data_IF_832719607720
#
_entry.id   IF_832719607720
#
_cell.length_a   1.000
_cell.length_b   1.000
_cell.length_c   1.000
_cell.angle_alpha   90.00
_cell.angle_beta   90.00
_cell.angle_gamma   90.00
#
_symmetry.space_group_name_H-M   'P 1'
#
loop_
_entity.id
_entity.type
_entity.pdbx_description
1 polymer ?
#
# COMPACT_ATOMS: atom_id res chain seq x y z
N UNK A 1 17.57 -1.62 -15.25
CA UNK A 1 17.68 -0.52 -14.27
C UNK A 1 15.98 -1.04 -13.49
N UNK A 2 15.36 -0.82 -12.13
CA UNK A 2 14.38 -0.77 -11.65
C UNK A 2 13.76 0.76 -11.11
N UNK A 3 13.04 0.88 -11.64
CA UNK A 3 12.16 1.88 -11.28
C UNK A 3 11.49 1.74 -10.11
N UNK A 4 11.37 2.61 -9.15
CA UNK A 4 10.59 2.19 -8.08
C UNK A 4 9.57 3.25 -7.53
N UNK A 5 8.37 3.83 -7.01
CA UNK A 5 7.62 4.27 -6.65
C UNK A 5 6.95 4.61 -5.65
N UNK A 6 6.87 5.63 -4.68
CA UNK A 6 6.35 5.56 -3.75
C UNK A 6 5.61 7.00 -3.45
N UNK A 7 4.40 6.94 -3.13
CA UNK A 7 4.06 8.25 -2.20
C UNK A 7 3.91 8.62 -0.93
N UNK A 8 4.37 9.66 -0.04
CA UNK A 8 4.33 9.55 1.22
C UNK A 8 4.01 11.15 1.78
N UNK A 9 4.09 11.21 2.57
CA UNK A 9 4.03 12.50 3.67
C UNK A 9 5.60 12.33 4.95
N UNK A 10 5.27 13.37 5.35
CA UNK A 10 6.79 13.34 6.56
C UNK A 10 6.02 12.16 7.41
N UNK A 11 5.24 11.86 8.06
CA UNK A 11 4.92 10.79 8.86
C UNK A 11 5.22 9.85 9.01
N UNK A 12 5.35 9.43 7.48
CA UNK A 12 5.73 8.06 6.51
C UNK A 12 7.08 8.25 6.41
N UNK A 13 8.08 9.12 6.25
CA UNK A 13 9.34 8.99 5.79
C UNK A 13 9.60 7.65 6.67
N UNK A 14 9.89 7.64 8.23
CA UNK A 14 10.51 6.50 8.68
C UNK A 14 9.99 5.11 8.36
N UNK A 15 8.67 4.82 7.70
CA UNK A 15 8.41 3.53 7.13
C UNK A 15 8.84 3.64 5.62
N UNK A 16 8.74 4.32 4.81
CA UNK A 16 9.17 4.52 3.88
C UNK A 16 11.11 3.71 3.63
N UNK A 17 11.37 4.63 4.55
CA UNK A 17 12.95 4.00 5.14
C UNK A 17 12.80 2.57 5.83
N UNK A 18 12.55 2.17 6.21
CA UNK A 18 12.42 0.50 6.41
C UNK A 18 11.99 -0.50 5.14
N UNK A 19 11.35 0.21 4.42
CA UNK A 19 10.27 -0.40 2.82
C UNK A 19 11.42 -0.42 2.44
N UNK A 20 12.38 1.22 1.84
CA UNK A 20 13.25 1.26 0.80
C UNK A 20 14.69 0.26 1.47
N UNK A 21 15.12 0.16 2.78
CA UNK A 21 16.13 -0.96 3.10
C UNK A 21 15.77 -1.89 3.02
N UNK A 22 14.35 -2.34 3.07
CA UNK A 22 13.99 -3.85 2.72
C UNK A 22 14.25 -4.28 1.04
N UNK A 23 13.92 -3.38 0.72
CA UNK A 23 14.12 -3.11 -0.98
C UNK A 23 15.56 -3.74 -1.27
N UNK A 24 16.65 -2.93 -0.85
CA UNK A 24 17.71 -2.78 -1.27
C UNK A 24 18.74 -3.66 -0.50
N UNK A 25 18.42 -4.23 0.55
CA UNK A 25 18.77 -5.98 0.69
C UNK A 25 19.12 -6.67 0.50
N UNK A 26 17.44 -6.78 -0.32
CA UNK A 26 16.04 -8.44 -1.44
C UNK A 26 16.99 -8.37 -2.75
N UNK A 27 17.56 -6.93 -3.47
CA UNK A 27 17.27 -6.48 -4.75
C UNK A 27 18.55 -5.93 -5.29
N UNK A 28 19.62 -6.97 -4.91
CA UNK A 28 21.30 -6.23 -5.79
C UNK A 28 20.62 -5.28 -7.31
N UNK A 29 22.01 -4.94 -7.76
CA UNK A 29 21.71 -3.80 -9.10
C UNK A 29 20.68 -2.52 -8.60
N UNK A 30 20.92 -1.98 -10.03
CA UNK A 30 20.55 -0.54 -10.55
C UNK A 30 19.09 -0.21 -9.84
N UNK A 31 18.54 0.72 -9.16
CA UNK A 31 17.60 1.40 -8.50
C UNK A 31 17.24 2.40 -8.71
N UNK A 32 16.64 2.96 -9.05
CA UNK A 32 16.67 4.64 -9.24
C UNK A 32 14.56 4.30 -8.28
N UNK A 33 14.73 5.11 -7.68
CA UNK A 33 13.18 5.63 -6.90
C UNK A 33 12.87 7.26 -6.72
N UNK A 34 11.57 6.90 -6.95
CA UNK A 34 10.67 8.48 -7.58
C UNK A 34 9.61 8.56 -6.09
N UNK A 35 10.00 9.62 -5.33
CA UNK A 35 9.26 9.85 -3.94
C UNK A 35 8.24 10.83 -4.49
N UNK A 36 7.13 10.59 -4.65
CA UNK A 36 6.23 11.59 -4.75
C UNK A 36 5.49 12.19 -3.42
N UNK A 37 5.09 13.47 -2.79
CA UNK A 37 4.97 13.93 -1.91
C UNK A 37 3.98 15.30 -1.79
N UNK A 38 3.26 15.75 -1.05
CA UNK A 38 2.76 16.80 -0.76
C UNK A 38 3.55 17.41 0.34
N UNK A 39 4.05 18.25 -0.11
CA UNK A 39 5.04 19.21 0.94
C UNK A 39 5.85 18.54 1.85
N UNK A 40 7.13 17.34 1.07
CA UNK A 40 7.83 16.48 2.25
C UNK A 40 8.55 17.53 2.52
N UNK A 41 9.26 17.36 3.76
CA UNK A 41 10.34 18.67 4.86
C UNK A 41 11.24 18.34 4.30
N UNK A 42 12.48 18.93 4.04
CA UNK A 42 13.87 18.80 3.88
C UNK A 42 14.57 17.94 4.79
N UNK A 43 13.85 17.96 5.82
CA UNK A 43 14.70 16.93 6.92
C UNK A 43 14.32 15.56 6.43
N UNK A 44 13.19 15.17 6.36
CA UNK A 44 12.63 13.95 5.47
C UNK A 44 13.69 13.68 4.03
N UNK A 45 13.35 14.23 3.25
CA UNK A 45 14.18 14.11 1.88
C UNK A 45 15.83 13.92 1.95
N UNK A 46 16.66 14.52 3.02
CA UNK A 46 18.00 14.79 3.38
C UNK A 46 18.14 13.01 4.05
N UNK A 47 17.20 12.51 4.91
CA UNK A 47 17.18 11.45 5.59
C UNK A 47 17.15 10.35 4.51
N UNK A 48 16.23 10.38 3.87
CA UNK A 48 16.03 9.67 2.83
C UNK A 48 17.26 9.33 1.46
N UNK A 49 17.54 10.30 1.12
CA UNK A 49 18.64 10.58 0.31
C UNK A 49 19.72 10.21 0.99
N UNK A 50 20.05 10.08 1.85
CA UNK A 50 21.00 9.63 2.67
C UNK A 50 21.18 8.01 2.87
N UNK A 51 20.00 7.61 2.65
CA UNK A 51 19.80 6.08 3.02
C UNK A 51 19.75 5.60 1.67
N UNK A 52 19.66 6.10 0.18
CA UNK A 52 20.16 5.39 -0.66
C UNK A 52 20.91 6.03 -1.33
N UNK A 53 21.89 7.00 -1.41
CA UNK A 53 23.18 6.97 -1.28
C UNK A 53 24.09 5.88 -0.90
N UNK A 54 23.87 5.69 0.67
CA UNK A 54 24.80 4.96 1.11
C UNK A 54 24.68 3.34 0.25
N UNK A 55 23.46 2.86 -0.16
CA UNK A 55 23.04 1.96 -1.47
C UNK A 55 23.89 1.80 -2.67
N UNK A 56 24.13 3.03 -2.90
CA UNK A 56 24.87 3.58 -4.39
C UNK A 56 23.44 3.33 -4.86
N UNK A 57 22.41 3.86 -4.62
CA UNK A 57 20.85 4.26 -5.82
C UNK A 57 21.10 5.13 -5.99
N UNK A 58 19.64 5.79 -6.64
CA UNK A 58 19.31 6.69 -6.65
C UNK A 58 17.95 7.18 -6.11
N UNK A 59 17.72 8.59 -5.98
CA UNK A 59 16.30 9.13 -5.68
C UNK A 59 15.72 9.97 -6.04
N UNK A 60 15.03 10.26 -6.84
CA UNK A 60 13.81 12.09 -7.44
C UNK A 60 12.61 12.24 -6.58
N UNK A 61 12.52 13.56 -6.03
CA UNK A 61 11.71 13.74 -5.21
C UNK A 61 10.72 14.74 -5.87
N UNK A 62 9.42 14.16 -5.94
CA UNK A 62 8.65 14.87 -7.03
C UNK A 62 7.57 15.29 -5.96
N UNK A 63 7.65 17.03 -5.81
CA UNK A 63 6.66 17.71 -5.08
C UNK A 63 5.23 18.13 -5.77
N UNK A 64 3.98 17.89 -5.27
CA UNK A 64 2.81 17.78 -6.11
C UNK A 64 2.19 18.65 -5.12
N UNK A 65 1.73 19.76 -5.69
CA UNK A 65 0.93 21.29 -4.95
C UNK A 65 -0.36 20.38 -4.46
N UNK A 66 -0.30 20.39 -2.91
CA UNK A 66 -1.78 20.31 -2.57
C UNK A 66 -3.44 20.28 -2.97
N UNK A 67 -3.11 21.71 -3.68
CA UNK A 67 -4.56 22.07 -3.90
C UNK A 67 -5.13 20.96 -5.44
N UNK A 68 -4.09 20.58 -5.94
CA UNK A 68 -4.87 19.53 -6.81
C UNK A 68 -5.47 17.86 -6.07
N UNK A 69 -5.20 18.02 -5.01
CA UNK A 69 -5.90 16.77 -4.56
C UNK A 69 -6.81 17.13 -2.93
N UNK A 70 -6.99 18.63 -2.56
CA UNK A 70 -7.24 18.86 -1.80
C UNK A 70 -9.02 18.22 -2.05
N UNK A 71 -9.86 18.39 -2.71
CA UNK A 71 -11.41 18.29 -3.34
C UNK A 71 -11.58 16.74 -3.77
N UNK A 72 -10.68 15.92 -3.30
CA UNK A 72 -10.92 14.59 -3.71
C UNK A 72 -11.14 14.02 -2.72
N UNK A 73 -12.15 13.00 -2.80
CA UNK A 73 -13.39 11.69 -1.57
C UNK A 73 -12.07 11.06 -0.98
N UNK A 74 -12.43 12.17 0.62
CA UNK A 74 -11.89 11.28 1.42
C UNK A 74 -13.07 12.09 2.53
N UNK A 75 -13.41 10.99 3.86
CA UNK A 75 -13.77 11.38 4.85
C UNK A 75 -13.06 11.27 6.22
N UNK A 76 -13.46 11.90 7.24
CA UNK A 76 -12.56 12.30 8.17
C UNK A 76 -11.75 11.28 9.34
N UNK A 77 -12.87 9.97 8.83
CA UNK A 77 -12.63 8.44 9.19
C UNK A 77 -11.97 7.70 8.39
N UNK A 78 -11.33 8.26 7.29
CA UNK A 78 -10.28 7.53 6.23
C UNK A 78 -9.15 7.64 6.95
N UNK A 79 -8.83 6.13 7.11
CA UNK A 79 -7.68 6.20 7.44
C UNK A 79 -6.32 6.44 6.51
N UNK A 80 -6.04 6.24 5.27
CA UNK A 80 -5.16 6.65 4.59
C UNK A 80 -4.98 8.33 4.19
N UNK A 81 -4.20 9.03 4.08
CA UNK A 81 -3.50 10.31 3.90
C UNK A 81 -4.24 10.98 2.02
N UNK A 82 -4.22 11.97 2.09
CA UNK A 82 -5.14 12.20 0.67
C UNK A 82 -3.35 11.58 -0.66
N UNK A 83 -2.02 11.91 -0.20
CA UNK A 83 -1.35 11.04 -0.91
C UNK A 83 -1.15 10.08 -1.34
N UNK A 84 -2.65 9.30 -0.92
CA UNK A 84 -2.83 8.08 -1.67
C UNK A 84 -2.85 8.02 -2.69
N UNK A 85 -3.72 9.43 -3.16
CA UNK A 85 -3.79 9.68 -4.69
C UNK A 85 -2.86 10.10 -5.73
N UNK A 86 -1.72 10.37 -4.81
CA UNK A 86 -0.47 11.13 -5.92
C UNK A 86 -0.07 9.44 -6.74
N UNK A 87 -0.89 8.75 -7.24
CA UNK A 87 -0.37 7.40 -7.81
C UNK A 87 -0.92 7.81 -9.45
N UNK A 88 -2.59 8.63 -9.21
CA UNK A 88 -3.10 8.78 -10.38
C UNK A 88 -2.28 10.02 -11.21
N UNK A 89 -1.34 10.40 -10.75
CA UNK A 89 -0.24 11.23 -11.41
C UNK A 89 0.89 11.20 -12.53
N UNK A 90 1.34 9.66 -11.99
CA UNK A 90 2.37 9.19 -12.19
C UNK A 90 2.64 9.00 -13.56
N UNK A 91 1.67 8.90 -14.40
CA UNK A 91 2.07 8.95 -15.86
C UNK A 91 2.47 10.61 -16.40
N UNK A 92 1.75 11.48 -15.12
CA UNK A 92 2.12 12.47 -16.13
C UNK A 92 4.00 13.45 -15.58
N UNK A 93 4.20 12.87 -13.97
CA UNK A 93 5.00 13.12 -13.63
C UNK A 93 6.16 12.39 -13.64
N UNK A 94 6.56 11.34 -13.98
CA UNK A 94 7.60 10.22 -14.39
C UNK A 94 8.69 10.98 -15.74
N UNK A 95 9.97 10.79 -15.90
CA UNK A 95 10.63 11.24 -16.76
C UNK A 95 9.97 10.33 -18.02
N UNK A 96 10.31 11.37 -19.64
CA UNK A 96 9.45 10.90 -20.67
C UNK A 96 9.83 8.87 -21.03
N UNK A 97 11.19 8.85 -20.61
CA UNK A 97 12.05 7.38 -20.84
C UNK A 97 11.58 6.56 -20.10
N UNK A 98 10.91 7.03 -18.77
CA UNK A 98 10.63 5.91 -17.94
C UNK A 98 8.94 5.16 -18.41
N UNK A 99 9.49 4.28 -19.08
CA UNK A 99 7.90 3.41 -19.94
C UNK A 99 7.60 2.26 -18.89
N UNK A 100 8.03 1.95 -17.41
CA UNK A 100 7.73 1.01 -16.49
C UNK A 100 8.26 1.06 -15.01
N UNK A 101 7.40 1.20 -14.36
CA UNK A 101 7.88 1.11 -12.81
C UNK A 101 7.00 0.70 -11.52
N UNK A 102 7.50 0.40 -10.55
CA UNK A 102 6.56 -0.32 -9.59
C UNK A 102 6.08 0.59 -8.42
N UNK A 103 5.16 0.55 -8.57
CA UNK A 103 4.63 0.76 -7.48
C UNK A 103 4.43 0.46 -6.07
N UNK A 104 4.59 1.36 -4.99
CA UNK A 104 4.95 0.40 -3.79
C UNK A 104 4.34 1.32 -2.42
N UNK A 105 3.42 1.09 -1.68
CA UNK A 105 2.68 1.70 -0.63
C UNK A 105 4.27 1.25 0.79
N UNK A 106 4.16 2.74 1.58
CA UNK A 106 5.42 2.60 2.59
C UNK A 106 4.89 1.37 3.54
N UNK A 107 4.23 0.76 3.49
CA UNK A 107 3.97 -0.22 4.97
C UNK A 107 4.21 -1.67 4.35
N UNK A 108 5.32 -1.91 3.56
CA UNK A 108 5.55 -2.98 2.88
C UNK A 108 6.99 -3.46 3.09
N UNK A 109 7.02 -4.81 2.90
CA UNK A 109 8.63 -5.60 3.44
C UNK A 109 8.75 -5.88 2.36
N UNK A 110 9.81 -6.21 1.89
CA UNK A 110 10.58 -7.23 0.46
C UNK A 110 11.27 -8.35 1.45
N UNK A 111 11.27 -9.60 1.26
CA UNK A 111 11.77 -10.24 1.16
C UNK A 111 12.14 -11.36 0.46
N UNK A 112 12.32 -11.04 -0.89
CA UNK A 112 13.06 -11.77 -2.15
C UNK A 112 13.02 -10.51 -3.04
N UNK A 113 14.17 -11.39 -3.84
CA UNK A 113 14.09 -10.28 -5.44
C UNK A 113 12.77 -10.41 -6.42
N UNK A 114 12.72 -9.32 -6.68
CA UNK A 114 11.25 -8.62 -7.16
C UNK A 114 11.47 -8.99 -9.21
N UNK A 115 13.14 -9.26 -9.40
CA UNK A 115 13.31 -9.24 -11.21
C UNK A 115 12.43 -9.94 -11.57
N UNK A 116 11.85 -11.10 -11.18
CA UNK A 116 10.79 -11.88 -11.71
C UNK A 116 9.49 -11.48 -12.01
N UNK A 117 9.22 -10.68 -11.06
CA UNK A 117 7.82 -9.96 -10.84
C UNK A 117 8.23 -8.56 -12.27
N UNK A 118 9.47 -7.62 -11.50
CA UNK A 118 9.61 -6.71 -12.42
C UNK A 118 9.75 -7.04 -14.08
N UNK A 119 10.62 -7.93 -14.21
CA UNK A 119 10.52 -8.48 -16.05
C UNK A 119 9.75 -9.03 -16.70
N UNK A 120 8.44 -9.14 -16.16
CA UNK A 120 7.08 -9.77 -16.60
C UNK A 120 7.03 -8.63 -17.53
N UNK A 121 6.28 -9.32 -18.96
CA UNK A 121 5.87 -8.80 -19.96
C UNK A 121 4.28 -8.19 -19.92
N UNK A 122 4.37 -6.99 -19.80
CA UNK A 122 3.08 -6.20 -19.59
C UNK A 122 2.74 -5.41 -20.84
N UNK A 123 3.03 -5.61 -21.93
CA UNK A 123 3.02 -4.49 -23.35
C UNK A 123 1.63 -5.15 -23.81
N UNK A 124 0.73 -5.48 -22.91
CA UNK A 124 -0.97 -4.93 -23.53
C UNK A 124 -1.42 -5.11 -22.46
N UNK A 125 -1.11 -4.87 -21.16
CA UNK A 125 -1.76 -4.54 -20.29
C UNK A 125 -1.20 -2.82 -19.57
N UNK A 126 -1.87 -2.48 -18.70
CA UNK A 126 -1.87 -1.50 -18.51
C UNK A 126 -0.80 -1.06 -16.66
N UNK A 127 -1.22 -2.79 -16.10
CA UNK A 127 -0.39 -3.07 -15.17
C UNK A 127 -0.22 -4.51 -14.59
N UNK A 128 0.41 -4.58 -14.16
CA UNK A 128 0.56 -6.09 -13.22
C UNK A 128 0.05 -5.94 -11.93
N UNK A 129 -0.70 -6.74 -11.38
CA UNK A 129 -0.91 -6.35 -9.75
C UNK A 129 -1.48 -7.41 -9.16
N UNK A 130 -1.84 -7.68 -8.00
CA UNK A 130 -2.61 -8.91 -7.03
C UNK A 130 -4.03 -8.55 -6.75
N UNK A 131 -4.72 -9.88 -7.11
CA UNK A 131 -5.96 -9.50 -6.77
C UNK A 131 -6.62 -9.03 -4.99
N UNK A 132 -7.19 -8.57 -4.74
CA UNK A 132 -7.55 -7.94 -3.52
C UNK A 132 -8.73 -9.29 -2.51
N UNK A 133 -8.55 -8.89 -1.55
CA UNK A 133 -9.12 -9.91 -0.73
C UNK A 133 -10.59 -9.85 -1.25
N UNK A 134 -11.77 -10.90 -0.70
CA UNK A 134 -12.96 -11.04 -1.68
C UNK A 134 -13.54 -10.04 -0.74
N UNK A 135 -14.01 -9.25 -1.92
CA UNK A 135 -15.27 -8.07 -1.67
C UNK A 135 -16.36 -8.15 -3.06
N UNK A 136 -17.25 -7.01 -2.96
CA UNK A 136 -17.81 -7.03 -4.08
C UNK A 136 -17.48 -5.22 -4.49
N UNK A 137 -16.30 -5.21 -4.49
CA UNK A 137 -16.27 -3.52 -5.14
C UNK A 137 -15.97 -3.43 -6.63
N UNK A 138 -16.24 -4.16 -7.28
CA UNK A 138 -16.49 -4.69 -8.85
C UNK A 138 -17.77 -4.53 -9.32
N UNK A 139 -18.70 -5.01 -8.53
CA UNK A 139 -20.08 -5.02 -8.45
C UNK A 139 -20.13 -3.35 -8.19
N UNK A 140 -20.04 -2.98 -7.06
CA UNK A 140 -19.68 -1.23 -6.86
C UNK A 140 -19.48 -0.67 -7.86
N UNK A 141 -18.67 -1.08 -8.76
CA UNK A 141 -18.15 0.28 -10.01
C UNK A 141 -18.96 -0.49 -10.35
N UNK A 142 -19.98 -1.14 -10.63
CA UNK A 142 -20.99 -1.45 -12.16
C UNK A 142 -20.01 -2.89 -12.90
N UNK A 143 -19.47 -3.57 -12.71
CA UNK A 143 -18.80 -4.87 -13.38
C UNK A 143 -19.71 -5.75 -12.47
N UNK A 144 -19.41 -6.97 -13.42
CA UNK A 144 -20.05 -8.51 -13.15
C UNK A 144 -18.53 -8.52 -11.57
N UNK A 145 -19.87 -9.52 -10.88
CA UNK A 145 -19.37 -9.82 -9.26
C UNK A 145 -18.39 -10.94 -9.75
N UNK A 146 -18.28 -11.61 -10.91
CA UNK A 146 -17.04 -12.39 -11.41
C UNK A 146 -15.80 -11.77 -11.47
N UNK A 147 -15.84 -10.16 -11.97
CA UNK A 147 -14.36 -9.64 -12.28
C UNK A 147 -13.79 -9.22 -11.29
N UNK A 148 -12.15 -9.64 -11.46
CA UNK A 148 -11.22 -9.26 -10.59
C UNK A 148 -10.85 -7.94 -10.20
N UNK A 149 -10.62 -7.59 -9.01
CA UNK A 149 -10.46 -6.24 -8.18
C UNK A 149 -8.95 -6.49 -7.52
N UNK A 150 -7.94 -5.78 -8.28
CA UNK A 150 -6.78 -5.68 -7.75
C UNK A 150 -6.42 -4.78 -6.47
N UNK A 151 -5.56 -4.75 -5.61
CA UNK A 151 -5.21 -3.88 -5.02
C UNK A 151 -3.80 -3.66 -4.96
N UNK A 152 -3.86 -1.67 -5.11
CA UNK A 152 -3.57 -0.61 -5.49
C UNK A 152 -1.80 -0.83 -4.93
N UNK A 153 -1.46 -1.08 -3.79
CA UNK A 153 -0.40 -0.79 -2.98
C UNK A 153 0.48 -1.14 -3.38
N UNK A 154 0.79 -2.58 -4.22
CA UNK A 154 1.70 -2.51 -4.84
C UNK A 154 1.48 -3.51 -6.60
N UNK A 155 1.75 -2.68 -7.67
CA UNK A 155 1.44 -2.71 -9.08
C UNK A 155 2.55 -2.65 -9.76
N UNK A 156 3.15 -3.31 -10.59
CA UNK A 156 3.79 -3.14 -11.77
C UNK A 156 3.06 -2.13 -12.96
N UNK A 157 3.44 -0.90 -13.41
CA UNK A 157 2.88 0.20 -13.74
C UNK A 157 3.30 0.28 -15.30
N UNK A 158 2.93 -0.36 -16.56
CA UNK A 158 2.70 0.28 -18.05
C UNK A 158 3.13 2.10 -18.11
N UNK A 159 3.89 2.48 -17.70
CA UNK A 159 3.73 3.80 -17.67
C UNK A 159 3.04 4.31 -19.17
N UNK A 160 3.93 3.85 -20.13
CA UNK A 160 3.74 3.96 -21.17
C UNK A 160 2.49 4.22 -22.05
N UNK A 161 1.97 3.24 -21.89
CA UNK A 161 0.20 2.21 -22.35
C UNK A 161 -0.87 3.21 -21.13
N UNK A 162 -0.49 4.08 -19.55
CA UNK A 162 -1.12 4.86 -18.96
C UNK A 162 -0.71 6.16 -19.63
N UNK A 163 0.24 6.14 -20.21
CA UNK A 163 0.26 8.04 -21.18
C UNK A 163 -0.11 7.78 -22.36
N UNK A 164 -0.18 6.98 -22.69
CA UNK A 164 -0.81 6.74 -24.52
C UNK A 164 -2.44 6.61 -24.47
N UNK A 165 -2.96 6.41 -23.23
CA UNK A 165 -4.15 6.31 -23.02
C UNK A 165 -5.21 7.34 -22.28
N UNK A 166 -3.69 8.45 -21.90
CA UNK A 166 -4.21 9.64 -21.25
C UNK A 166 -5.01 9.67 -19.54
N UNK A 167 -4.71 8.71 -19.28
CA UNK A 167 -4.88 8.17 -17.65
C UNK A 167 -5.08 9.23 -17.09
N UNK A 168 -4.16 10.04 -16.58
CA UNK A 168 -4.27 10.85 -15.20
C UNK A 168 -5.52 11.56 -16.20
N UNK A 169 -6.14 12.15 -16.90
CA UNK A 169 -7.28 13.21 -17.34
C UNK A 169 -8.30 12.61 -16.70
N UNK A 170 -8.34 11.15 -17.29
CA UNK A 170 -9.56 10.12 -17.23
C UNK A 170 -9.68 10.10 -15.63
N UNK A 171 -8.35 9.74 -14.74
CA UNK A 171 -8.73 9.78 -13.17
C UNK A 171 -9.67 11.01 -12.78
N UNK A 172 -8.96 12.51 -13.12
CA UNK A 172 -9.96 13.67 -13.04
C UNK A 172 -11.42 13.75 -13.31
N UNK A 173 -11.52 13.26 -14.46
CA UNK A 173 -12.87 13.23 -14.65
C UNK A 173 -13.31 12.10 -13.94
N UNK A 174 -13.02 10.65 -13.81
CA UNK A 174 -13.93 10.13 -13.02
C UNK A 174 -13.94 10.38 -11.61
N UNK A 175 -13.50 10.72 -10.76
CA UNK A 175 -13.41 11.15 -9.55
C UNK A 175 -14.34 12.73 -9.19
N UNK A 176 -14.73 13.80 -10.33
CA UNK A 176 -15.36 14.66 -10.70
C UNK A 176 -16.86 13.75 -11.02
N UNK A 177 -17.35 12.76 -11.83
CA UNK A 177 -17.94 12.60 -12.34
C UNK A 177 -18.57 11.32 -12.10
N UNK A 178 -17.97 10.36 -10.51
CA UNK A 178 -18.44 9.10 -10.37
C UNK A 178 -17.91 9.35 -9.29
N UNK A 179 -17.97 10.62 -8.47
CA UNK A 179 -17.36 10.79 -6.73
C UNK A 179 -18.20 9.75 -5.62
N UNK A 180 -19.30 9.46 -6.20
CA UNK A 180 -20.48 8.53 -5.40
C UNK A 180 -19.86 7.01 -4.89
N UNK A 181 -19.16 6.69 -6.18
CA UNK A 181 -18.47 5.39 -6.48
C UNK A 181 -17.05 5.03 -6.05
N UNK A 182 -16.86 6.68 -5.23
CA UNK A 182 -15.64 6.11 -4.47
C UNK A 182 -15.85 5.70 -3.12
N UNK A 183 -15.58 5.00 -2.91
CA UNK A 183 -14.81 4.39 -1.05
C UNK A 183 -13.57 3.95 -0.91
N UNK A 184 -13.00 3.44 -2.27
CA UNK A 184 -11.41 2.79 -1.42
C UNK A 184 -10.47 3.56 -2.32
N UNK A 185 -10.62 5.27 -2.48
CA UNK A 185 -10.15 6.10 -3.15
C UNK A 185 -9.72 5.52 -4.29
N UNK A 186 -8.00 6.05 -4.36
CA UNK A 186 -7.18 6.00 -5.68
C UNK A 186 -7.68 4.31 -6.36
N UNK A 187 -7.62 3.47 -5.26
CA UNK A 187 -7.70 2.26 -5.71
C UNK A 187 -8.88 1.81 -6.07
N UNK A 188 -9.99 2.67 -5.99
CA UNK A 188 -11.07 2.44 -6.94
C UNK A 188 -11.25 3.04 -8.15
N UNK A 189 -10.41 4.08 -8.23
CA UNK A 189 -10.45 5.37 -9.76
C UNK A 189 -9.61 4.08 -10.61
N UNK A 190 -8.17 3.27 -9.93
CA UNK A 190 -7.41 2.37 -11.01
C UNK A 190 -8.31 1.11 -11.54
N UNK A 191 -8.86 0.64 -10.63
CA UNK A 191 -10.01 -0.42 -10.82
C UNK A 191 -11.08 -0.14 -12.13
N UNK A 192 -11.83 1.38 -11.82
CA UNK A 192 -12.62 1.48 -12.61
C UNK A 192 -12.19 1.68 -14.49
N UNK A 193 -11.17 2.55 -14.34
CA UNK A 193 -10.22 2.75 -15.13
C UNK A 193 -9.68 1.94 -15.99
N UNK A 194 -8.95 0.85 -15.61
CA UNK A 194 -8.16 -0.40 -16.11
C UNK A 194 -8.49 -1.61 -15.99
N UNK A 195 -10.26 -1.33 -15.93
CA UNK A 195 -11.00 -3.12 -15.87
C UNK A 195 -10.19 -3.59 -17.35
N UNK A 196 -10.33 -4.97 -17.19
CA UNK A 196 -10.01 -6.12 -18.24
C UNK A 196 -8.37 -5.75 -18.61
N UNK A 197 -7.90 -4.52 -18.35
CA UNK A 197 -6.53 -4.55 -18.93
C UNK A 197 -5.27 -4.96 -17.67
N UNK A 198 -5.51 -5.77 -16.68
CA UNK A 198 -4.67 -5.39 -15.81
C UNK A 198 -4.48 -7.61 -15.99
N UNK A 199 -3.28 -7.53 -15.65
CA UNK A 199 -2.06 -8.65 -15.60
C UNK A 199 -2.18 -9.12 -14.18
N UNK A 200 -3.08 -10.27 -14.27
CA UNK A 200 -3.25 -11.09 -12.38
C UNK A 200 -1.73 -11.78 -11.94
N UNK A 201 -1.18 -11.48 -11.03
CA UNK A 201 0.20 -11.89 -11.15
C UNK A 201 -0.47 -12.94 -9.41
N UNK A 202 0.69 -13.90 -8.92
CA UNK A 202 0.93 -14.30 -7.85
C UNK A 202 0.52 -14.04 -6.44
N UNK A 203 0.33 -14.09 -5.53
CA UNK A 203 -0.33 -13.41 -3.99
C UNK A 203 1.15 -13.18 -3.57
N UNK A 204 2.35 -14.02 -3.47
CA UNK A 204 3.64 -13.98 -3.32
C UNK A 204 3.76 -12.91 -2.83
N UNK A 205 3.58 -11.99 -4.37
CA UNK A 205 4.06 -10.71 -4.45
C UNK A 205 3.66 -9.36 -3.70
N UNK A 206 2.15 -9.69 -3.15
CA UNK A 206 1.75 -9.07 -2.17
C UNK A 206 0.73 -9.34 -1.38
N UNK A 207 1.53 -10.01 -0.26
CA UNK A 207 0.60 -10.91 0.94
C UNK A 207 -0.07 -10.06 2.01
N UNK A 208 -1.11 -10.20 1.77
CA UNK A 208 -2.15 -8.63 2.60
C UNK A 208 -2.04 -9.33 4.03
N UNK A 209 -2.23 -8.49 4.58
CA UNK A 209 -2.79 -8.79 6.70
C UNK A 209 -3.61 -9.85 6.44
N UNK A 210 -4.62 -9.52 5.74
CA UNK A 210 -5.99 -10.30 6.09
C UNK A 210 -5.67 -11.55 5.43
N UNK A 211 -4.94 -12.62 4.89
CA UNK A 211 -4.42 -13.32 4.78
C UNK A 211 -3.88 -14.27 5.67
N UNK A 212 -3.33 -13.15 6.77
CA UNK A 212 -2.70 -14.09 8.25
C UNK A 212 -3.97 -14.41 9.15
N UNK A 213 -5.25 -13.79 8.89
CA UNK A 213 -5.99 -14.26 9.80
C UNK A 213 -6.63 -15.59 9.68
N UNK A 214 -7.03 -15.85 11.10
CA UNK A 214 -7.90 -16.89 11.19
C UNK A 214 -9.29 -17.24 11.68
N UNK A 215 -10.32 -17.42 10.50
CA UNK A 215 -9.62 -18.23 9.33
C UNK A 215 -9.28 -17.07 8.15
N UNK A 216 -8.43 -17.41 7.48
CA UNK A 216 -7.62 -16.14 6.19
C UNK A 216 -8.54 -16.01 5.39
N UNK A 217 -8.53 -14.57 4.99
CA UNK A 217 -9.84 -13.84 4.32
C UNK A 217 -9.04 -13.97 2.95
N UNK A 218 -9.06 -14.99 1.96
CA UNK A 218 -8.64 -14.97 0.61
C UNK A 218 -9.68 -15.67 -0.14
N UNK A 219 -10.09 -15.47 -1.60
CA UNK A 219 -10.47 -16.09 -2.01
C UNK A 219 -10.04 -17.69 -2.24
N UNK A 220 -10.60 -18.14 -2.50
CA UNK A 220 -10.46 -20.19 -2.15
C UNK A 220 -9.62 -20.35 -3.46
N UNK A 221 -9.82 -19.89 -4.74
CA UNK A 221 -8.33 -21.06 -5.46
C UNK A 221 -6.76 -20.37 -4.93
N UNK A 222 -7.09 -19.32 -3.98
CA UNK A 222 -5.65 -19.16 -3.58
C UNK A 222 -5.06 -19.86 -2.45
N UNK A 223 -5.91 -20.67 -1.80
CA UNK A 223 -5.40 -21.37 -1.02
C UNK A 223 -4.24 -22.39 -0.52
N UNK A 224 -4.15 -22.95 -1.76
CA UNK A 224 -2.73 -23.74 -2.45
C UNK A 224 -1.41 -23.13 -1.83
N UNK A 225 -1.93 -21.70 -2.48
CA UNK A 225 -0.70 -20.48 -3.14
C UNK A 225 -0.58 -20.03 -1.59
N UNK A 226 -1.37 -19.74 -0.70
CA UNK A 226 -1.44 -19.25 0.54
C UNK A 226 -0.58 -20.20 1.09
N UNK A 227 -0.61 -21.56 1.60
CA UNK A 227 -0.03 -21.95 2.18
C UNK A 227 1.46 -22.70 2.04
N UNK A 228 1.98 -22.00 0.81
CA UNK A 228 3.14 -22.32 0.04
C UNK A 228 4.09 -21.50 0.45
N UNK A 229 3.46 -20.28 0.73
CA UNK A 229 4.11 -18.18 0.94
C UNK A 229 3.92 -18.05 2.05
N UNK A 230 3.29 -18.81 3.36
CA UNK A 230 2.65 -17.73 5.00
C UNK A 230 3.82 -17.17 5.25
N UNK A 231 4.70 -18.86 5.64
CA UNK A 231 6.25 -18.28 6.25
C UNK A 231 7.08 -17.76 5.68
N UNK A 232 7.29 -17.50 3.66
CA UNK A 232 8.25 -17.11 3.32
C UNK A 232 8.11 -16.42 2.35
N UNK A 233 6.61 -15.45 2.13
CA UNK A 233 6.51 -14.73 1.58
C UNK A 233 7.62 -13.64 0.46
N UNK A 234 7.39 -13.31 -0.82
CA UNK A 234 7.82 -12.23 -1.48
C UNK A 234 7.96 -10.57 -1.09
N UNK A 235 7.09 -10.26 -0.69
CA UNK A 235 6.59 -9.40 -0.63
C UNK A 235 5.74 -9.25 0.79
N UNK A 236 5.93 -8.84 1.97
CA UNK A 236 4.79 -8.73 3.57
C UNK A 236 4.46 -7.11 2.80
N UNK A 237 2.65 -7.12 2.69
CA UNK A 237 1.75 -5.61 3.04
C UNK A 237 1.15 -5.63 4.11
N UNK A 238 1.71 -4.72 5.09
CA UNK A 238 0.63 -4.85 6.13
C UNK A 238 -0.54 -3.66 5.96
N UNK A 239 -1.31 -4.16 4.84
CA UNK A 239 -2.68 -3.04 4.43
C UNK A 239 -3.64 -2.80 5.34
N UNK A 240 -3.41 -3.97 6.33
CA UNK A 240 -4.71 -3.15 7.55
C UNK A 240 -4.71 -2.07 8.34
N UNK A 241 -5.48 -1.47 8.99
CA UNK A 241 -5.68 -0.70 9.41
C UNK A 241 -4.40 -0.71 10.80
N UNK A 242 -4.19 -1.55 11.95
CA UNK A 242 -2.85 -1.65 12.36
C UNK A 242 -2.02 -1.63 11.71
N UNK A 243 -1.09 -1.01 11.48
CA UNK A 243 0.28 -1.25 11.19
C UNK A 243 1.26 -1.61 12.26
N UNK A 244 2.19 -2.60 11.37
CA UNK A 244 3.57 -3.18 12.42
C UNK A 244 3.91 -2.10 13.67
N UNK A 245 3.63 -0.84 13.20
CA UNK A 245 4.38 0.38 14.25
C UNK A 245 3.61 0.27 14.93
N UNK A 246 2.19 0.34 15.13
CA UNK A 246 0.80 0.19 15.94
C UNK A 246 1.28 -0.65 17.10
N UNK A 247 0.70 -0.27 18.16
CA UNK A 247 0.87 -1.00 19.15
C UNK A 247 -0.36 -1.92 18.78
N UNK A 248 -0.60 -3.53 19.79
CA UNK A 248 -1.29 -4.36 19.35
C UNK A 248 -1.37 -4.99 17.76
N UNK A 249 -0.86 -4.75 16.74
CA UNK A 249 -0.88 -4.95 15.58
C UNK A 249 -0.95 -6.67 15.87
N UNK A 250 -1.75 -7.27 15.13
CA UNK A 250 -2.18 -9.04 14.95
C UNK A 250 -1.53 -9.89 14.43
N UNK A 251 -0.29 -8.28 13.36
CA UNK A 251 0.30 -9.22 12.20
C UNK A 251 1.75 -10.23 12.26
N UNK A 252 1.57 -11.66 12.08
CA UNK A 252 2.61 -12.68 13.08
C UNK A 252 3.61 -12.18 12.25
N UNK A 253 4.33 -11.83 11.13
CA UNK A 253 5.24 -11.25 10.83
C UNK A 253 5.50 -9.47 10.99
N UNK A 254 5.14 -9.22 11.66
CA UNK A 254 5.50 -7.86 12.37
C UNK A 254 6.94 -7.63 12.76
N UNK A 255 7.23 -8.28 12.82
CA UNK A 255 8.70 -8.34 13.51
C UNK A 255 9.76 -8.19 12.50
N UNK A 256 8.92 -8.57 11.20
CA UNK A 256 10.33 -8.20 9.71
C UNK A 256 10.06 -6.96 9.72
N UNK A 257 9.06 -5.92 10.13
CA UNK A 257 9.28 -4.15 9.85
C UNK A 257 10.42 -3.79 10.53
N UNK A 258 9.99 -4.56 12.13
CA UNK A 258 11.18 -3.69 12.60
C UNK A 258 12.88 -4.23 13.04
N UNK A 259 12.92 -5.24 12.12
CA UNK A 259 14.35 -5.82 11.58
C UNK A 259 14.93 -4.64 11.00
N UNK A 260 14.36 -4.21 9.70
CA UNK A 260 14.45 -3.15 9.05
C UNK A 260 14.70 -1.32 9.78
N UNK A 261 13.37 -1.16 10.32
CA UNK A 261 13.50 0.00 11.03
C UNK A 261 14.29 0.57 11.96
N UNK A 262 14.78 -0.60 13.05
CA UNK A 262 15.33 -0.43 13.96
C UNK A 262 16.58 -0.44 13.22
N UNK A 263 17.37 -0.76 12.31
CA UNK A 263 18.83 -0.37 11.77
C UNK A 263 18.97 1.17 10.88
N UNK A 264 17.54 1.80 11.06
CA UNK A 264 17.81 3.36 10.88
C UNK A 264 17.70 3.97 12.22
N UNK A 265 18.64 5.20 12.37
CA UNK A 265 18.79 5.63 13.59
C UNK A 265 17.60 6.52 13.67
N UNK A 266 16.54 6.97 12.30
CA UNK A 266 15.69 7.76 12.67
C UNK A 266 14.46 7.10 12.34
N UNK A 267 14.77 5.68 12.21
CA UNK A 267 13.73 4.82 11.92
C UNK A 267 12.33 4.51 13.51
N UNK A 268 11.60 3.77 13.27
CA UNK A 268 10.78 3.82 14.35
C UNK A 268 11.29 2.68 14.93
N UNK A 269 11.63 2.75 16.20
CA UNK A 269 12.08 1.82 17.32
C UNK A 269 11.24 0.98 18.51
N UNK A 270 10.29 1.59 18.53
CA UNK A 270 9.44 0.57 19.36
C UNK A 270 7.80 1.33 19.34
N UNK A 271 6.82 0.63 18.94
CA UNK A 271 5.29 0.64 19.12
C UNK A 271 4.78 2.16 19.43
N UNK A 272 4.23 2.38 18.60
CA UNK A 272 3.23 3.70 19.08
C UNK A 272 1.78 3.09 19.28
N UNK A 273 1.52 4.14 20.85
CA UNK A 273 -0.24 3.67 21.44
C UNK A 273 -0.88 4.94 20.97
N UNK A 274 -0.45 6.11 20.33
CA UNK A 274 -0.93 6.72 20.58
C UNK A 274 -2.73 7.21 19.16
N UNK A 275 -2.14 5.83 17.95
CA UNK A 275 -3.03 5.73 16.85
C UNK A 275 -4.23 4.54 17.46
N UNK A 276 -4.00 3.72 18.42
CA UNK A 276 -4.85 2.56 19.12
C UNK A 276 -5.88 3.82 19.76
N UNK A 277 -6.33 5.02 20.03
CA UNK A 277 -6.94 6.04 21.01
C UNK A 277 -7.59 6.76 20.09
N UNK A 278 -7.31 6.53 19.00
CA UNK A 278 -7.45 7.59 17.13
C UNK A 278 -8.41 6.82 16.30
N UNK A 279 -7.71 5.37 16.26
CA UNK A 279 -8.52 4.85 14.91
C UNK A 279 -9.55 3.90 15.36
N UNK A 280 -9.76 3.67 16.80
CA UNK A 280 -10.55 2.66 17.03
C UNK A 280 -11.63 3.72 18.65
N UNK A 281 -13.03 3.14 18.38
CA UNK A 281 -13.83 3.24 19.40
C UNK A 281 -13.05 2.85 20.98
N UNK A 282 -13.42 3.85 21.52
CA UNK A 282 -12.80 4.01 23.33
C UNK A 282 -12.16 2.52 24.01
N UNK A 283 -13.66 1.65 24.11
CA UNK A 283 -13.26 0.20 24.56
C UNK A 283 -12.37 -0.53 23.97
N UNK A 284 -12.48 -0.83 22.54
CA UNK A 284 -11.32 -1.53 21.37
C UNK A 284 -9.80 -1.21 21.74
N UNK A 285 -9.78 0.58 21.55
CA UNK A 285 -8.40 0.90 22.03
C UNK A 285 -8.14 0.76 23.49
N UNK A 286 -8.69 0.71 24.53
CA UNK A 286 -8.54 -0.04 25.87
C UNK A 286 -8.09 -1.24 25.70
N UNK A 287 -9.12 -1.81 25.12
CA UNK A 287 -8.23 -3.30 25.37
C UNK A 287 -7.06 -3.66 24.74
N UNK A 288 -6.72 -2.58 23.29
CA UNK A 288 -5.41 -3.51 22.93
C UNK A 288 -4.49 -2.26 23.51
N UNK A 289 -4.78 -1.47 24.23
CA UNK A 289 -3.56 -0.56 25.28
C UNK A 289 -3.38 -1.34 26.49
N UNK A 290 -4.14 -2.50 26.53
CA UNK A 290 -3.98 -3.06 27.94
C UNK A 290 -2.95 -4.76 27.37
N UNK A 291 -2.80 -4.28 26.34
CA UNK A 291 -1.88 -5.67 25.76
C UNK A 291 -2.75 -6.83 24.97
N UNK A 292 -4.45 -6.50 24.42
CA UNK A 292 -5.28 -7.50 23.68
C UNK A 292 -5.09 -7.45 22.30
N UNK A 293 -4.68 -8.30 21.70
CA UNK A 293 -4.88 -7.96 20.44
C UNK A 293 -5.83 -7.63 19.35
N UNK A 294 -5.74 -7.00 18.24
CA UNK A 294 -7.16 -6.46 17.96
C UNK A 294 -8.63 -7.39 17.90
N UNK A 295 -8.65 -8.61 17.45
CA UNK A 295 -9.53 -9.61 17.39
C UNK A 295 -10.24 -9.82 18.57
N UNK A 296 -9.23 -10.18 19.47
CA UNK A 296 -9.72 -10.61 21.55
C UNK A 296 -10.59 -8.89 21.84
N UNK A 297 -10.02 -7.95 21.23
CA UNK A 297 -10.56 -6.25 21.50
C UNK A 297 -11.75 -5.99 21.08
N UNK A 298 -12.13 -6.57 20.13
CA UNK A 298 -13.08 -6.37 18.98
C UNK A 298 -14.33 -7.42 19.71
N UNK A 299 -13.97 -8.93 19.90
CA UNK A 299 -14.82 -9.78 20.68
C UNK A 299 -15.07 -9.24 22.24
N UNK A 300 -14.36 -8.73 22.82
CA UNK A 300 -14.01 -7.83 24.00
C UNK A 300 -15.63 -6.68 24.20
N UNK A 301 -15.51 -6.04 23.11
CA UNK A 301 -16.30 -4.67 22.69
C UNK A 301 -17.33 -5.42 22.46
N UNK A 302 -17.78 -6.23 21.72
CA UNK A 302 -19.10 -6.82 20.94
C UNK A 302 -19.52 -7.79 22.44
N UNK A 303 -19.17 -8.14 23.07
CA UNK A 303 -19.99 -8.67 24.35
C UNK A 303 -20.52 -7.45 25.49
N UNK A 304 -19.35 -6.40 25.30
CA UNK A 304 -20.08 -5.39 26.56
C UNK A 304 -20.89 -4.61 25.89
N UNK A 305 -20.96 -4.32 24.46
CA UNK A 305 -22.75 -3.97 23.61
C UNK A 305 -23.66 -4.34 23.42
N UNK A 306 -23.70 -6.15 23.86
CA UNK A 306 -24.51 -7.29 24.09
C UNK A 306 -25.06 -7.02 25.55
N UNK A 307 -24.18 -6.73 26.38
CA UNK A 307 -24.84 -6.93 27.83
C UNK A 307 -25.58 -5.67 28.21
N UNK A 308 -25.19 -4.31 27.49
CA UNK A 308 -26.03 -3.45 27.57
C UNK A 308 -27.60 -3.09 27.02
N UNK A 309 -27.50 -4.27 26.12
CA UNK A 309 -29.34 -4.00 25.28
C UNK A 309 -29.94 -5.22 25.98
N UNK A 310 -29.88 -5.73 27.08
CA UNK A 310 -30.54 -6.54 28.16
C UNK A 310 -30.32 -5.96 29.33
#
# INVERSE_FOLDING_TARGET
>A
MKNIICGIDDQYCQHCGAMLLSLFESNPGAITIYVLSLELSEKSKNLLKGLVDSYQKQIHFIDIPSELVLNFPMKSTDYPSLATYLRLFIPQLLPFEVDKALYVDSDIIFKKDISALYDSDITNYALAGMEDAPNQNALRLGFPESDLYFNAGFVLLNVKYLRDMDFTNKAMAYIRDCREKIVLHDQDVLNALLHGKVLFVPIKWNMLDCFYRKPPFIAKKYMRELHENLDSPAVIHFSGPLKPWHHGCPHPLRKEYFNYSRKLSWGCQSPDYYYVFSAFKFPVSLFIWLGCTLEKAERLDRKIRFKKKR
#
